data_IF_576360532317
#
_entry.id   IF_576360532317
#
_cell.length_a   1.000
_cell.length_b   1.000
_cell.length_c   1.000
_cell.angle_alpha   90.00
_cell.angle_beta   90.00
_cell.angle_gamma   90.00
#
_symmetry.space_group_name_H-M   'P 1'
#
loop_
_entity.id
_entity.type
_entity.pdbx_description
1 polymer ?
#
# COMPACT_ATOMS: atom_id res chain seq x y z
N UNK A 1 -7.80 -25.84 -19.43
CA UNK A 1 -7.17 -24.90 -19.71
C UNK A 1 -8.35 -23.70 -18.76
N UNK A 2 -9.36 -23.24 -17.98
CA UNK A 2 -10.22 -22.31 -17.00
C UNK A 2 -9.99 -22.44 -15.69
N UNK A 3 -9.10 -23.31 -15.01
CA UNK A 3 -9.39 -22.83 -13.62
C UNK A 3 -7.73 -22.57 -12.69
N UNK A 4 -6.65 -22.38 -14.00
CA UNK A 4 -5.56 -21.78 -13.37
C UNK A 4 -5.70 -19.99 -13.62
N UNK A 5 -6.16 -19.60 -14.72
CA UNK A 5 -6.40 -17.83 -15.00
C UNK A 5 -7.23 -17.33 -14.00
N UNK A 6 -8.11 -18.29 -13.19
CA UNK A 6 -9.26 -17.78 -12.18
C UNK A 6 -8.10 -17.82 -10.48
N UNK A 7 -7.15 -18.15 -10.23
CA UNK A 7 -6.59 -18.76 -9.17
C UNK A 7 -5.84 -17.10 -9.52
N UNK A 8 -5.16 -16.82 -10.31
CA UNK A 8 -4.24 -15.39 -10.74
C UNK A 8 -5.01 -14.07 -10.85
N UNK A 9 -6.34 -13.73 -11.04
CA UNK A 9 -7.05 -12.57 -11.03
C UNK A 9 -7.83 -12.36 -9.30
N UNK A 10 -7.98 -13.24 -8.42
CA UNK A 10 -8.53 -12.89 -7.36
C UNK A 10 -7.63 -11.84 -6.52
N UNK A 11 -5.88 -12.22 -6.20
CA UNK A 11 -5.32 -11.18 -5.66
C UNK A 11 -5.48 -9.60 -6.59
N UNK A 12 -5.36 -9.61 -7.41
CA UNK A 12 -5.44 -8.37 -8.35
C UNK A 12 -6.96 -7.60 -8.50
N UNK A 13 -7.93 -8.23 -8.44
CA UNK A 13 -9.30 -8.08 -8.21
C UNK A 13 -9.43 -7.42 -6.70
N UNK A 14 -9.02 -8.16 -5.94
CA UNK A 14 -9.03 -7.73 -4.40
C UNK A 14 -8.19 -6.37 -4.14
N UNK A 15 -7.07 -6.07 -4.45
CA UNK A 15 -6.18 -5.00 -4.77
C UNK A 15 -6.94 -3.78 -5.62
N UNK A 16 -7.26 -4.56 -6.33
CA UNK A 16 -8.53 -2.79 -7.32
C UNK A 16 -9.86 -2.91 -6.49
N UNK A 17 -10.52 -3.47 -5.73
CA UNK A 17 -11.28 -3.32 -4.55
C UNK A 17 -10.54 -2.40 -3.44
N UNK A 18 -9.81 -3.03 -3.15
CA UNK A 18 -9.29 -2.08 -2.20
C UNK A 18 -8.76 -0.56 -2.45
N UNK A 19 -8.13 -0.45 -3.62
CA UNK A 19 -8.36 0.86 -4.24
C UNK A 19 -9.07 1.95 -4.12
N UNK A 20 -10.43 1.51 -4.85
CA UNK A 20 -11.24 2.15 -4.49
C UNK A 20 -11.88 2.84 -3.42
N UNK A 21 -12.35 1.57 -1.84
CA UNK A 21 -12.25 1.73 -0.94
C UNK A 21 -11.48 3.19 -0.17
N UNK A 22 -10.24 2.69 -0.90
CA UNK A 22 -9.01 4.05 -0.26
C UNK A 22 -9.12 5.26 -0.85
N UNK A 23 -9.67 5.08 -2.13
CA UNK A 23 -9.94 6.36 -2.90
C UNK A 23 -11.03 7.16 -1.79
N UNK A 24 -12.37 6.49 -2.12
CA UNK A 24 -13.25 7.03 -1.29
C UNK A 24 -12.91 7.49 0.55
N UNK A 25 -12.32 6.73 0.82
CA UNK A 25 -11.41 7.03 2.72
C UNK A 25 -10.81 8.01 2.83
N UNK A 26 -10.10 8.46 1.44
CA UNK A 26 -9.35 9.89 1.61
C UNK A 26 -10.04 11.19 1.32
N UNK A 27 -10.95 10.96 0.61
CA UNK A 27 -11.96 11.88 0.49
C UNK A 27 -12.54 12.32 1.76
N UNK A 28 -13.59 11.22 2.59
CA UNK A 28 -13.93 11.08 3.59
C UNK A 28 -13.23 11.74 5.06
N UNK A 29 -11.68 11.52 4.92
CA UNK A 29 -10.99 11.80 6.09
C UNK A 29 -10.22 13.32 5.52
N UNK A 30 -10.37 13.92 4.54
CA UNK A 30 -10.19 15.15 4.05
C UNK A 30 -11.68 16.12 4.96
N UNK A 31 -12.87 15.63 4.17
CA UNK A 31 -14.21 16.38 4.58
C UNK A 31 -14.29 16.55 6.28
N UNK A 32 -13.96 15.37 7.00
CA UNK A 32 -13.93 15.21 8.12
C UNK A 32 -12.84 16.24 8.84
N UNK A 33 -11.74 16.63 8.24
CA UNK A 33 -10.74 17.41 8.73
C UNK A 33 -11.19 18.91 8.60
N UNK A 34 -11.50 18.75 7.45
CA UNK A 34 -12.33 20.70 7.12
C UNK A 34 -13.18 20.93 8.21
N UNK A 35 -13.69 20.15 9.18
CA UNK A 35 -14.90 20.49 10.31
C UNK A 35 -13.79 20.23 10.95
N UNK A 36 -12.77 20.60 11.33
CA UNK A 36 -12.22 21.00 12.45
C UNK A 36 -11.71 19.44 13.56
N UNK A 37 -11.95 18.34 13.00
CA UNK A 37 -11.41 16.84 13.30
C UNK A 37 -9.78 16.88 13.57
N UNK A 38 -10.01 16.84 14.61
CA UNK A 38 -8.18 16.45 15.35
C UNK A 38 -7.30 14.76 14.51
N UNK A 39 -6.24 14.89 14.39
CA UNK A 39 -5.43 14.16 13.35
C UNK A 39 -5.81 12.77 14.51
N UNK A 40 -4.92 12.89 15.71
CA UNK A 40 -4.92 12.02 16.30
C UNK A 40 -6.16 11.16 16.57
N UNK A 41 -7.51 11.85 17.54
CA UNK A 41 -8.43 11.44 17.52
C UNK A 41 -8.65 10.56 16.26
N UNK A 42 -9.06 10.85 14.78
CA UNK A 42 -9.34 10.33 13.91
C UNK A 42 -8.43 8.89 14.21
N UNK A 43 -7.22 9.07 13.95
CA UNK A 43 -6.51 7.77 14.13
C UNK A 43 -6.78 6.63 15.21
N UNK A 44 -7.00 7.16 16.31
CA UNK A 44 -6.85 6.57 17.53
C UNK A 44 -8.18 5.66 17.37
N UNK A 45 -9.64 6.62 16.89
CA UNK A 45 -10.69 6.00 16.71
C UNK A 45 -10.74 4.71 15.97
N UNK A 46 -10.57 5.21 14.56
CA UNK A 46 -10.44 4.55 13.23
C UNK A 46 -9.71 2.62 13.64
N UNK A 47 -8.38 3.06 14.85
CA UNK A 47 -8.08 1.56 15.18
C UNK A 47 -8.54 1.17 15.78
N UNK A 48 -9.14 1.73 16.89
CA UNK A 48 -10.57 1.21 17.90
C UNK A 48 -11.67 0.65 17.00
N UNK A 49 -11.97 1.18 16.15
CA UNK A 49 -13.22 0.59 15.66
C UNK A 49 -12.83 -0.43 14.33
N UNK A 50 -11.70 -0.46 13.97
CA UNK A 50 -11.10 -1.64 13.14
C UNK A 50 -10.98 -3.16 14.27
N UNK A 51 -10.86 -2.93 14.97
CA UNK A 51 -10.60 -3.85 16.18
C UNK A 51 -11.89 -4.44 16.66
N UNK A 52 -12.37 -3.59 17.35
CA UNK A 52 -13.85 -3.90 17.39
C UNK A 52 -14.44 -4.70 16.13
N UNK A 53 -14.61 -4.18 14.65
CA UNK A 53 -14.74 -4.68 14.16
C UNK A 53 -13.88 -6.76 13.88
N UNK A 54 -13.19 -6.40 13.62
CA UNK A 54 -12.03 -7.71 13.48
C UNK A 54 -12.24 -8.83 14.52
N UNK A 55 -12.04 -8.20 15.87
CA UNK A 55 -11.88 -9.14 16.89
C UNK A 55 -13.20 -10.19 17.15
N UNK A 56 -14.46 -10.16 16.66
CA UNK A 56 -15.42 -10.83 17.00
C UNK A 56 -15.24 -11.79 15.58
N UNK A 57 -14.56 -11.48 14.84
CA UNK A 57 -14.98 -12.44 12.96
C UNK A 57 -13.38 -13.29 13.59
N UNK A 58 -12.18 -12.71 14.29
CA UNK A 58 -11.15 -13.63 14.50
C UNK A 58 -11.57 -14.54 15.32
N UNK A 59 -12.41 -14.31 16.47
CA UNK A 59 -12.85 -15.30 17.34
C UNK A 59 -13.43 -16.55 16.97
N UNK A 60 -14.68 -15.70 16.08
CA UNK A 60 -15.28 -16.95 16.04
C UNK A 60 -14.62 -17.33 14.69
N UNK A 61 -13.68 -17.15 13.63
CA UNK A 61 -13.60 -17.77 12.65
C UNK A 61 -11.76 -18.46 13.19
N UNK A 62 -10.82 -18.28 13.95
CA UNK A 62 -9.89 -18.79 14.28
C UNK A 62 -9.52 -19.47 15.60
N UNK A 63 -10.73 -19.11 16.70
CA UNK A 63 -10.17 -19.68 17.44
C UNK A 63 -9.56 -20.65 18.05
N UNK A 64 -9.67 -21.90 17.12
CA UNK A 64 -9.32 -23.85 17.13
C UNK A 64 -8.20 -23.17 16.18
N UNK A 65 -7.86 -22.54 15.18
CA UNK A 65 -6.48 -22.79 14.75
C UNK A 65 -5.31 -21.49 15.17
N UNK A 66 -5.90 -20.71 15.98
CA UNK A 66 -4.62 -19.58 16.03
C UNK A 66 -3.33 -20.66 16.59
N UNK A 67 -2.13 -19.87 16.35
CA UNK A 67 -0.98 -20.57 17.46
C UNK A 67 -1.13 -20.15 17.96
N UNK A 68 -0.56 -20.39 19.34
CA UNK A 68 0.26 -19.68 20.44
C UNK A 68 0.79 -18.23 20.18
N UNK A 69 0.58 -17.66 21.00
CA UNK A 69 1.20 -15.99 21.11
C UNK A 69 2.34 -15.76 22.09
N UNK A 70 3.59 -16.02 21.03
CA UNK A 70 4.68 -16.14 21.49
C UNK A 70 5.49 -14.19 21.66
N UNK A 71 6.73 -14.51 22.38
CA UNK A 71 7.24 -13.15 22.83
C UNK A 71 8.32 -12.56 21.53
N UNK A 72 8.43 -13.46 20.79
CA UNK A 72 8.57 -13.04 19.11
C UNK A 72 7.07 -12.57 18.30
N UNK A 73 6.42 -13.32 18.55
CA UNK A 73 5.52 -12.56 17.70
C UNK A 73 4.43 -11.56 17.98
N UNK A 74 4.59 -11.41 19.39
CA UNK A 74 3.59 -10.02 19.90
C UNK A 74 4.74 -8.90 19.38
N UNK A 75 6.29 -8.86 19.54
CA UNK A 75 7.18 -7.93 18.96
C UNK A 75 6.88 -7.81 17.46
N UNK A 76 7.06 -8.86 16.63
CA UNK A 76 6.32 -8.31 15.12
C UNK A 76 4.87 -8.02 15.08
N UNK A 77 3.83 -8.13 15.97
CA UNK A 77 3.02 -7.73 15.90
C UNK A 77 2.85 -5.87 16.46
N UNK A 78 3.73 -5.47 17.61
CA UNK A 78 3.63 -4.40 17.86
C UNK A 78 4.55 -3.16 16.86
N UNK A 79 5.91 -3.98 16.29
CA UNK A 79 6.25 -3.04 15.53
C UNK A 79 5.47 -3.04 14.02
N UNK A 80 4.56 -4.19 13.36
CA UNK A 80 3.52 -4.30 12.74
C UNK A 80 2.69 -2.67 13.00
N UNK A 81 2.09 -3.06 13.82
CA UNK A 81 1.34 -1.95 14.59
C UNK A 81 1.74 -0.45 14.52
N UNK A 82 2.79 -0.21 14.85
CA UNK A 82 3.59 1.19 15.41
C UNK A 82 3.73 1.47 13.44
N UNK A 83 4.62 0.74 12.72
CA UNK A 83 4.95 0.93 11.23
C UNK A 83 3.81 1.02 10.50
N UNK A 84 2.64 0.10 10.14
CA UNK A 84 1.77 0.44 9.26
C UNK A 84 0.21 1.06 9.77
N UNK A 85 -0.50 1.33 11.10
CA UNK A 85 -1.25 1.76 11.77
C UNK A 85 -0.89 2.99 12.69
N UNK A 86 -0.27 3.44 13.34
CA UNK A 86 0.26 4.30 13.87
C UNK A 86 0.83 4.97 13.51
N UNK A 87 2.17 4.89 13.13
CA UNK A 87 3.32 6.06 13.07
C UNK A 87 3.40 6.44 11.47
N UNK A 88 3.15 5.48 10.63
CA UNK A 88 2.70 6.03 9.17
C UNK A 88 1.73 6.71 9.17
N UNK A 89 0.59 6.82 9.50
CA UNK A 89 -0.44 7.52 9.81
C UNK A 89 -0.46 8.81 10.00
N UNK A 90 0.22 9.16 11.45
CA UNK A 90 0.85 10.14 11.86
C UNK A 90 1.67 11.08 11.54
N UNK A 91 2.99 10.27 10.94
CA UNK A 91 3.65 11.10 9.83
C UNK A 91 2.91 11.53 8.74
N UNK A 92 2.04 11.11 7.61
CA UNK A 92 1.99 11.15 6.77
C UNK A 92 0.54 12.41 7.00
N UNK A 93 -0.02 12.77 8.21
CA UNK A 93 -0.89 13.90 8.26
C UNK A 93 -0.17 14.92 8.83
N UNK A 94 0.79 14.47 9.74
CA UNK A 94 1.62 15.83 10.03
C UNK A 94 2.32 16.06 8.75
N UNK A 95 3.09 15.74 7.94
CA UNK A 95 3.48 15.87 6.54
C UNK A 95 2.94 16.80 5.92
N UNK A 96 1.49 16.15 5.82
CA UNK A 96 0.13 17.03 5.49
C UNK A 96 -0.06 18.07 6.05
N UNK A 97 0.38 18.42 7.11
CA UNK A 97 -0.01 20.21 8.06
C UNK A 97 0.66 21.18 7.46
N UNK A 98 2.05 20.76 6.81
CA UNK A 98 2.89 21.07 6.14
C UNK A 98 3.50 21.18 4.87
N UNK A 99 2.84 20.49 4.07
CA UNK A 99 2.95 20.60 2.58
C UNK A 99 1.44 20.43 2.24
N UNK A 100 1.45 20.10 0.57
CA UNK A 100 0.28 19.75 -0.10
C UNK A 100 -0.59 18.88 -0.31
N UNK A 101 -1.63 18.43 -0.72
CA UNK A 101 -1.67 17.29 -0.98
C UNK A 101 -1.45 16.02 -1.82
N UNK A 102 -0.67 16.75 -3.01
CA UNK A 102 -0.20 16.47 -3.99
C UNK A 102 1.31 16.26 -3.64
N UNK A 103 1.73 16.91 -2.75
CA UNK A 103 3.57 16.65 -2.39
C UNK A 103 3.03 15.31 -1.57
N UNK A 104 2.46 15.18 -0.48
CA UNK A 104 2.29 14.14 0.24
C UNK A 104 1.97 12.90 -0.88
N UNK A 105 1.15 12.87 -1.55
CA UNK A 105 0.29 11.59 -2.70
C UNK A 105 2.19 11.51 -2.95
N UNK A 106 2.85 12.23 -3.77
CA UNK A 106 4.25 12.01 -4.67
C UNK A 106 4.87 11.21 -3.50
N UNK A 107 5.31 11.26 -2.07
CA UNK A 107 5.93 10.30 -1.20
C UNK A 107 5.64 8.80 -1.06
N UNK A 108 3.63 8.76 -1.01
CA UNK A 108 3.05 7.70 -1.03
C UNK A 108 3.57 6.61 -2.08
N UNK A 109 3.31 7.27 -3.09
CA UNK A 109 3.89 6.82 -4.48
C UNK A 109 5.04 6.36 -4.81
N UNK A 110 5.95 6.44 -3.67
CA UNK A 110 7.39 6.27 -3.57
C UNK A 110 7.57 4.70 -2.73
N UNK A 111 6.06 4.54 -2.12
CA UNK A 111 5.90 3.37 -1.53
C UNK A 111 6.59 1.99 -2.54
N UNK A 112 6.18 1.86 -3.60
CA UNK A 112 6.66 0.46 -4.21
C UNK A 112 7.89 0.58 -4.59
N UNK A 113 8.65 1.35 -5.00
CA UNK A 113 10.05 1.61 -5.47
C UNK A 113 11.00 1.39 -3.75
N UNK A 114 10.58 1.98 -2.46
CA UNK A 114 10.95 1.80 -1.44
C UNK A 114 10.78 0.11 -0.93
N UNK A 115 9.65 -0.54 -1.20
CA UNK A 115 9.23 -1.78 -0.60
C UNK A 115 10.32 -2.65 -1.80
N UNK A 116 10.24 -2.17 -2.98
CA UNK A 116 11.51 -3.07 -3.58
C UNK A 116 12.55 -2.98 -3.04
N UNK A 117 13.53 -1.97 -3.04
CA UNK A 117 14.68 -1.80 -2.84
C UNK A 117 14.60 -2.55 -1.21
N UNK A 118 13.84 -2.16 -0.02
CA UNK A 118 13.82 -3.30 1.31
C UNK A 118 13.74 -4.46 0.85
N UNK A 119 12.93 -5.10 0.16
CA UNK A 119 12.83 -6.58 -0.22
C UNK A 119 13.93 -7.10 -0.62
N UNK A 120 14.62 -6.66 -1.50
CA UNK A 120 16.13 -7.22 -1.92
C UNK A 120 17.01 -7.42 -0.90
N UNK A 121 17.38 -7.38 0.36
CA UNK A 121 18.35 -8.00 1.48
C UNK A 121 17.29 -9.03 1.72
N UNK A 122 16.13 -9.07 2.15
CA UNK A 122 15.40 -10.26 2.67
C UNK A 122 15.31 -10.98 1.62
N UNK A 123 16.05 -11.13 0.58
CA UNK A 123 15.66 -12.68 0.14
C UNK A 123 14.07 -12.24 -0.90
N UNK A 124 13.59 -11.57 -0.58
CA UNK A 124 11.62 -11.17 -0.83
C UNK A 124 11.39 -11.02 -2.57
N UNK A 125 12.93 -10.30 -2.85
CA UNK A 125 12.72 -10.27 -4.51
C UNK A 125 14.12 -10.79 -5.01
N UNK A 126 14.34 -11.35 -6.11
CA UNK A 126 15.80 -11.62 -7.30
C UNK A 126 15.88 -10.49 -8.06
N UNK A 127 17.26 -9.57 -8.39
CA UNK A 127 17.84 -8.67 -8.55
C UNK A 127 18.53 -9.51 -9.93
N UNK A 128 18.41 -10.10 -11.14
CA UNK A 128 19.14 -10.43 -11.84
C UNK A 128 19.19 -9.93 -13.21
N UNK A 129 20.51 -8.75 -12.95
CA UNK A 129 20.63 -8.07 -14.13
C UNK A 129 21.43 -8.22 -15.31
N UNK A 130 21.08 -9.66 -14.98
CA UNK A 130 21.68 -10.24 -16.98
C UNK A 130 20.45 -10.58 -17.31
N UNK A 131 19.53 -10.94 -16.74
CA UNK A 131 17.83 -10.77 -17.56
C UNK A 131 17.56 -9.69 -17.77
N UNK A 132 16.64 -9.47 -19.09
CA UNK A 132 16.05 -8.80 -19.38
C UNK A 132 14.95 -8.12 -18.40
N UNK A 133 14.45 -9.33 -17.57
CA UNK A 133 13.51 -8.72 -16.80
C UNK A 133 14.08 -7.99 -15.31
N UNK A 134 15.53 -8.86 -14.95
CA UNK A 134 15.98 -7.94 -13.75
C UNK A 134 16.15 -6.63 -14.58
N UNK A 135 16.40 -6.08 -15.38
CA UNK A 135 16.74 -4.75 -16.01
C UNK A 135 15.51 -3.66 -16.18
N UNK A 136 14.34 -5.06 -16.89
CA UNK A 136 13.04 -3.76 -16.84
C UNK A 136 12.88 -3.61 -14.87
N UNK A 137 13.05 -4.15 -14.03
CA UNK A 137 12.85 -3.86 -12.91
C UNK A 137 13.44 -2.42 -12.07
N UNK A 138 14.52 -2.59 -12.73
CA UNK A 138 15.73 -1.31 -12.46
C UNK A 138 15.46 0.29 -12.87
N UNK A 139 15.08 -0.15 -14.44
CA UNK A 139 14.72 0.88 -15.10
C UNK A 139 13.02 1.54 -14.26
N UNK A 140 12.18 0.45 -14.78
CA UNK A 140 10.78 0.91 -13.65
C UNK A 140 10.91 1.31 -12.45
N UNK A 141 12.06 0.82 -11.38
CA UNK A 141 12.04 1.69 -10.40
C UNK A 141 12.19 3.15 -10.08
N UNK A 142 13.67 2.88 -11.15
CA UNK A 142 14.01 4.42 -11.74
C UNK A 142 13.31 5.44 -12.21
N UNK A 143 12.67 4.91 -13.38
CA UNK A 143 11.53 5.45 -13.73
C UNK A 143 10.18 5.58 -12.69
N UNK A 144 9.99 5.37 -12.08
CA UNK A 144 9.04 5.57 -10.66
C UNK A 144 9.17 6.63 -9.99
N UNK A 145 10.61 6.83 -9.53
CA UNK A 145 11.52 7.37 -8.82
C UNK A 145 11.46 8.61 -9.20
N UNK A 146 11.68 8.78 -10.37
CA UNK A 146 11.82 9.89 -10.92
C UNK A 146 10.60 10.87 -11.55
N UNK A 147 9.67 9.95 -11.72
CA UNK A 147 8.03 10.58 -11.93
C UNK A 147 7.57 11.26 -10.36
N UNK A 148 7.75 10.35 -9.21
CA UNK A 148 7.86 10.62 -7.90
C UNK A 148 8.22 12.00 -7.54
N UNK A 149 9.40 12.33 -8.01
CA UNK A 149 10.14 13.75 -7.82
C UNK A 149 9.81 14.36 -8.45
N UNK A 150 9.08 14.48 -9.99
CA UNK A 150 8.14 14.82 -10.56
C UNK A 150 7.26 16.05 -10.02
N UNK A 151 6.24 14.69 -9.27
CA UNK A 151 4.80 14.90 -8.97
C UNK A 151 5.03 15.55 -7.68
N UNK A 152 6.57 15.45 -6.91
CA UNK A 152 6.47 16.31 -5.45
C UNK A 152 7.33 17.64 -6.06
N UNK A 153 7.83 17.91 -7.28
CA UNK A 153 8.36 18.96 -7.11
C UNK A 153 8.28 20.10 -8.36
N UNK A 154 7.50 19.44 -9.33
CA UNK A 154 6.52 20.42 -10.04
C UNK A 154 5.42 20.16 -10.00
N UNK A 155 4.76 21.76 -9.72
CA UNK A 155 2.96 21.66 -9.43
C UNK A 155 2.69 21.86 -10.71
N UNK A 156 3.85 23.02 -11.90
CA UNK A 156 3.01 23.78 -13.26
C UNK A 156 1.83 24.14 -13.08
N UNK A 157 1.09 25.04 -14.65
CA UNK A 157 0.39 25.61 -14.59
C UNK A 157 -1.29 24.40 -14.34
N UNK A 158 -2.20 25.15 -13.53
CA UNK A 158 -3.92 24.57 -13.74
C UNK A 158 -4.23 24.08 -14.86
N UNK A 159 -4.70 22.59 -14.85
CA UNK A 159 -5.25 22.61 -16.00
C UNK A 159 -6.56 22.53 -15.71
N UNK A 160 -7.20 22.93 -14.96
CA UNK A 160 -8.85 23.42 -14.63
C UNK A 160 -8.66 24.60 -14.49
N UNK A 161 -9.61 25.64 -15.40
CA UNK A 161 -9.61 27.20 -15.82
C UNK A 161 -10.70 27.34 -14.73
N UNK A 162 -10.34 27.75 -13.47
CA UNK A 162 -11.22 28.93 -12.78
C UNK A 162 -9.91 29.22 -11.97
N UNK A 163 -10.29 30.87 -12.29
CA UNK A 163 -8.89 32.16 -11.57
C UNK A 163 -8.69 31.91 -10.30
N UNK A 164 -8.07 31.30 -9.33
CA UNK A 164 -7.61 31.94 -8.08
C UNK A 164 -5.89 31.50 -7.95
N UNK A 165 -5.55 32.50 -7.40
CA UNK A 165 -4.26 33.07 -7.41
C UNK A 165 -3.11 31.64 -7.05
N UNK A 166 -2.32 31.47 -7.39
CA UNK A 166 -1.05 30.78 -6.79
C UNK A 166 -0.67 30.95 -5.43
N UNK A 167 -1.43 30.51 -4.20
CA UNK A 167 -0.43 30.22 -2.54
C UNK A 167 1.25 29.78 -2.72
N UNK A 168 1.84 31.30 -3.22
CA UNK A 168 3.54 31.25 -2.76
C UNK A 168 3.60 30.98 -0.98
N UNK A 169 4.35 30.17 -1.03
CA UNK A 169 4.77 30.08 0.21
C UNK A 169 5.90 30.32 0.36
N UNK A 170 5.80 31.70 1.60
CA UNK A 170 7.07 32.98 1.36
C UNK A 170 7.94 32.05 2.34
N UNK A 171 9.06 32.71 1.57
CA UNK A 171 10.37 32.23 2.03
C UNK A 171 11.01 32.51 3.86
N UNK A 172 11.70 32.22 3.95
CA UNK A 172 12.14 32.24 5.89
C UNK A 172 12.09 31.84 6.39
N UNK A 173 10.52 31.48 6.93
CA UNK A 173 10.06 30.46 8.40
C UNK A 173 9.13 29.36 7.10
N UNK A 174 9.17 29.44 5.81
CA UNK A 174 8.45 28.48 5.39
C UNK A 174 9.56 27.17 5.03
N UNK A 175 10.89 27.28 5.19
CA UNK A 175 11.92 26.37 4.76
C UNK A 175 11.71 25.51 5.52
N UNK A 176 11.77 25.45 6.77
CA UNK A 176 12.18 24.70 7.71
C UNK A 176 11.01 23.65 8.18
N UNK A 177 9.74 24.94 8.25
CA UNK A 177 8.05 23.96 8.15
C UNK A 177 8.38 23.03 7.15
N UNK A 178 8.27 23.50 5.68
CA UNK A 178 8.68 22.43 4.46
C UNK A 178 9.01 21.53 4.75
N UNK A 179 10.62 21.36 5.37
CA UNK A 179 11.25 20.52 5.34
C UNK A 179 10.99 19.60 6.04
N UNK A 180 10.72 20.08 7.67
CA UNK A 180 9.72 18.96 8.62
C UNK A 180 8.85 18.40 7.94
N UNK A 181 8.11 18.82 6.98
CA UNK A 181 6.73 17.96 6.38
C UNK A 181 7.29 16.93 4.98
N UNK A 182 8.22 17.31 4.69
CA UNK A 182 9.23 16.78 3.39
C UNK A 182 9.54 15.11 4.38
N UNK A 183 10.42 15.31 5.43
CA UNK A 183 11.37 14.44 6.27
C UNK A 183 9.87 14.05 6.74
N UNK A 184 8.60 14.21 7.14
CA UNK A 184 7.59 13.39 8.14
C UNK A 184 7.31 12.72 7.09
N UNK A 185 6.92 13.24 5.83
CA UNK A 185 6.58 12.25 4.32
C UNK A 185 7.25 11.20 3.87
N UNK A 186 8.55 11.11 4.07
CA UNK A 186 9.30 10.29 3.35
C UNK A 186 9.87 9.24 4.86
N UNK A 187 9.84 9.77 5.67
CA UNK A 187 9.70 8.48 6.56
C UNK A 187 7.91 7.63 7.08
N UNK A 188 7.15 8.68 6.48
CA UNK A 188 5.41 7.48 6.55
C UNK A 188 5.95 6.81 5.64
N UNK A 189 6.45 7.37 4.08
CA UNK A 189 6.40 6.41 2.97
C UNK A 189 7.36 4.70 3.55
N UNK A 190 8.64 4.73 3.93
CA UNK A 190 9.35 4.63 4.33
C UNK A 190 8.71 3.49 4.94
N UNK A 191 8.34 3.93 5.94
CA UNK A 191 7.75 3.27 7.43
C UNK A 191 6.28 2.21 6.65
N UNK A 192 5.62 2.77 5.60
CA UNK A 192 4.62 1.65 4.74
C UNK A 192 5.35 0.84 4.55
N UNK A 193 6.36 0.95 3.96
CA UNK A 193 7.09 0.30 3.08
C UNK A 193 7.54 -1.24 4.09
N UNK A 194 8.16 -0.60 5.04
CA UNK A 194 8.73 -1.25 5.88
C UNK A 194 7.65 -2.71 6.72
N UNK A 195 6.11 -1.75 6.66
CA UNK A 195 4.94 -2.22 7.22
C UNK A 195 4.87 -4.00 6.40
N UNK A 196 4.68 -3.40 4.80
CA UNK A 196 4.69 -4.70 3.56
C UNK A 196 5.50 -6.11 4.10
N UNK A 197 6.71 -5.53 4.33
CA UNK A 197 8.07 -6.21 4.30
C UNK A 197 7.69 -7.49 5.77
N UNK A 198 7.47 -6.40 6.93
CA UNK A 198 7.01 -7.22 8.16
C UNK A 198 5.49 -7.94 8.05
N UNK A 199 5.07 -7.82 7.16
CA UNK A 199 4.02 -8.16 7.30
C UNK A 199 3.49 -9.93 6.46
N UNK A 200 4.85 -9.62 5.10
CA UNK A 200 4.81 -10.93 4.45
C UNK A 200 5.35 -11.78 5.63
N UNK A 201 6.02 -11.26 6.26
CA UNK A 201 7.04 -12.32 7.42
C UNK A 201 6.27 -13.10 8.47
N UNK A 202 5.14 -12.19 9.27
CA UNK A 202 4.35 -12.29 10.16
C UNK A 202 3.48 -12.99 9.59
N UNK A 203 2.93 -13.11 8.37
CA UNK A 203 1.82 -14.04 7.65
C UNK A 203 2.22 -15.58 7.64
N UNK A 204 3.46 -15.48 7.63
CA UNK A 204 4.30 -17.59 7.70
C UNK A 204 4.90 -17.44 9.23
N UNK A 205 4.77 -16.30 10.09
CA UNK A 205 5.13 -16.97 11.77
C UNK A 205 3.93 -17.10 12.25
N UNK A 206 2.63 -16.53 11.79
CA UNK A 206 1.58 -16.42 12.78
C UNK A 206 0.41 -16.23 11.17
N UNK A 207 0.02 -17.46 10.92
CA UNK A 207 -0.77 -17.71 9.61
C UNK A 207 -2.47 -17.73 10.52
N UNK A 208 -2.66 -16.89 11.01
CA UNK A 208 -4.41 -16.25 11.79
C UNK A 208 -4.52 -14.80 11.45
N UNK A 209 -4.12 -14.78 10.06
CA UNK A 209 -4.66 -13.33 9.26
C UNK A 209 -5.46 -12.24 10.40
N UNK A 210 -6.60 -12.82 10.75
CA UNK A 210 -7.75 -12.09 10.93
C UNK A 210 -7.37 -11.63 12.86
N UNK A 211 -7.01 -12.54 13.03
CA UNK A 211 -6.35 -12.62 14.76
C UNK A 211 -5.24 -11.42 14.83
N UNK A 212 -4.50 -11.93 13.67
CA UNK A 212 -2.96 -10.81 13.21
C UNK A 212 -3.82 -9.52 13.71
N UNK A 213 -4.35 -8.89 12.70
CA UNK A 213 -4.86 -7.92 11.84
C UNK A 213 -5.63 -7.14 13.16
N UNK A 214 -6.23 -8.00 13.72
CA UNK A 214 -7.28 -7.17 15.40
C UNK A 214 -6.01 -7.34 16.13
N UNK A 215 -5.22 -8.15 16.36
CA UNK A 215 -4.27 -7.82 17.69
C UNK A 215 -3.07 -6.65 17.61
N UNK A 216 -3.03 -6.19 16.01
CA UNK A 216 -1.82 -5.71 15.42
C UNK A 216 -3.04 -4.33 15.56
N UNK A 217 -4.35 -3.68 15.24
CA UNK A 217 -5.17 -2.55 15.63
C UNK A 217 -5.16 -2.17 16.93
N UNK A 218 -4.86 -3.84 17.50
CA UNK A 218 -5.43 -2.97 18.86
C UNK A 218 -3.91 -2.61 19.95
N UNK A 219 -3.03 -2.68 19.58
CA UNK A 219 -1.88 -2.29 19.85
C UNK A 219 -1.34 -0.85 19.21
N UNK A 220 -2.17 -1.27 17.84
CA UNK A 220 -1.99 0.73 17.22
C UNK A 220 -2.92 1.75 18.38
N UNK A 221 -3.90 1.26 18.11
CA UNK A 221 -5.43 1.70 19.42
C UNK A 221 -4.53 2.31 20.84
N UNK A 222 -3.20 1.24 21.40
CA UNK A 222 -3.24 1.36 22.57
C UNK A 222 -1.78 2.73 22.26
N UNK A 223 -1.19 2.62 21.37
CA UNK A 223 -0.26 3.50 20.71
C UNK A 223 -0.98 5.00 20.66
N UNK A 224 -1.39 4.75 19.85
CA UNK A 224 -2.16 6.12 19.37
C UNK A 224 -2.86 6.86 20.51
N UNK A 225 -3.74 6.17 21.24
CA UNK A 225 -4.68 6.61 22.82
C UNK A 225 -3.15 6.84 23.57
N UNK A 226 -2.41 6.58 23.75
CA UNK A 226 -1.03 6.71 24.19
C UNK A 226 -0.56 8.08 24.07
N UNK A 227 -0.30 8.44 23.05
CA UNK A 227 -0.29 9.45 22.23
C UNK A 227 -1.10 10.65 22.31
N UNK A 228 -2.07 10.47 21.70
CA UNK A 228 -3.30 11.40 22.20
C UNK A 228 -3.63 11.73 23.58
N UNK A 229 -3.27 10.61 24.82
CA UNK A 229 -3.19 11.16 26.05
C UNK A 229 -2.44 12.51 26.04
N UNK A 230 -1.13 11.94 25.78
CA UNK A 230 0.49 12.84 26.07
C UNK A 230 -0.13 14.10 25.52
N UNK A 231 -0.35 13.94 24.27
CA UNK A 231 -0.40 15.50 23.18
C UNK A 231 -1.54 16.19 23.55
N UNK A 232 -2.89 15.54 23.90
CA UNK A 232 -4.04 16.53 23.47
C UNK A 232 -4.67 16.30 24.96
N UNK A 233 -4.42 17.35 25.97
CA UNK A 233 -5.00 17.82 27.56
C UNK A 233 -6.81 17.69 27.41
N UNK A 234 -6.98 18.30 26.73
CA UNK A 234 -8.27 18.86 26.20
C UNK A 234 -9.29 17.69 25.78
N UNK A 235 -10.18 16.78 26.84
CA UNK A 235 -11.48 15.82 26.30
C UNK A 235 -12.15 16.60 25.35
N UNK A 236 -12.47 17.60 25.36
CA UNK A 236 -13.36 17.79 24.29
C UNK A 236 -13.43 18.03 22.75
N UNK A 237 -11.90 17.27 22.31
CA UNK A 237 -11.21 16.92 21.12
C UNK A 237 -11.90 15.77 20.33
N UNK A 238 -11.67 14.95 21.85
CA UNK A 238 -12.52 13.58 21.51
C UNK A 238 -13.61 13.30 21.55
N UNK A 239 -15.04 14.21 21.29
CA UNK A 239 -16.10 14.26 21.11
C UNK A 239 -16.21 14.48 20.05
N UNK A 240 -16.65 13.76 19.07
CA UNK A 240 -17.43 13.88 18.17
C UNK A 240 -18.73 14.63 17.52
N UNK A 241 -18.57 15.75 16.70
CA UNK A 241 -19.36 16.72 16.87
C UNK A 241 -20.49 16.71 15.72
N UNK A 242 -20.39 15.78 14.70
CA UNK A 242 -21.40 15.87 13.72
C UNK A 242 -21.10 14.45 13.22
N UNK A 243 -22.16 14.67 12.43
CA UNK A 243 -22.77 13.25 11.87
C UNK A 243 -21.32 12.70 10.61
N UNK A 244 -21.02 13.56 9.95
CA UNK A 244 -19.86 12.98 9.15
C UNK A 244 -18.72 12.96 9.71
N UNK A 245 -18.33 13.43 10.93
CA UNK A 245 -17.42 12.88 11.66
C UNK A 245 -17.49 11.22 12.46
N UNK A 246 -18.33 11.22 12.75
CA UNK A 246 -18.88 10.24 13.25
C UNK A 246 -19.15 9.02 12.01
N UNK A 247 -19.87 9.34 10.84
CA UNK A 247 -19.81 8.20 9.66
C UNK A 247 -18.10 7.99 9.14
N UNK A 248 -17.44 9.21 8.92
CA UNK A 248 -15.78 9.12 8.54
C UNK A 248 -15.26 8.19 9.56
N UNK A 249 -15.32 8.07 10.70
CA UNK A 249 -14.81 7.21 11.71
C UNK A 249 -15.04 5.73 11.53
N UNK A 250 -16.55 5.47 11.51
CA UNK A 250 -16.88 3.76 11.48
C UNK A 250 -16.71 3.67 9.77
N UNK A 251 -16.79 4.44 8.53
CA UNK A 251 -16.24 3.58 7.82
C UNK A 251 -14.70 3.40 7.16
N UNK A 252 -14.31 4.68 7.77
CA UNK A 252 -12.38 4.69 8.05
C UNK A 252 -11.90 3.46 8.55
N UNK A 253 -12.61 3.47 9.70
CA UNK A 253 -12.07 2.27 10.70
C UNK A 253 -12.62 1.00 10.06
N UNK A 254 -13.91 1.03 9.78
CA UNK A 254 -14.09 -0.64 9.41
C UNK A 254 -13.56 -0.91 7.93
N UNK A 255 -13.79 -0.18 6.98
CA UNK A 255 -13.66 -0.52 5.34
C UNK A 255 -12.00 -0.32 5.21
N UNK A 256 -12.16 0.80 5.56
CA UNK A 256 -10.68 1.46 5.65
C UNK A 256 -9.11 0.51 6.28
N UNK A 257 -9.06 0.40 7.93
CA UNK A 257 -8.40 -0.15 8.71
C UNK A 257 -8.84 -1.90 8.73
N UNK A 258 -10.42 -2.15 8.85
CA UNK A 258 -10.42 -3.73 9.45
C UNK A 258 -10.60 -4.52 7.69
N UNK A 259 -11.61 -4.15 7.04
CA UNK A 259 -11.08 -4.73 5.51
C UNK A 259 -10.27 -4.63 4.82
N UNK A 260 -10.19 -3.55 4.69
CA UNK A 260 -8.88 -3.04 3.77
C UNK A 260 -7.44 -3.45 4.16
N UNK A 261 -6.99 -3.38 5.48
CA UNK A 261 -5.36 -3.98 5.72
C UNK A 261 -5.53 -5.06 5.86
N UNK A 262 -6.64 -5.92 5.87
CA UNK A 262 -7.06 -7.54 6.03
C UNK A 262 -6.62 -8.01 5.01
N UNK A 263 -7.66 -7.32 4.31
CA UNK A 263 -7.43 -7.67 1.96
C UNK A 263 -6.10 -7.53 1.97
N UNK A 264 -5.43 -5.93 1.99
CA UNK A 264 -3.68 -6.13 2.06
C UNK A 264 -2.74 -7.08 2.50
N UNK A 265 -3.38 -7.54 3.48
CA UNK A 265 -2.20 -8.49 4.18
C UNK A 265 -2.64 -10.23 3.52
N UNK A 266 -3.63 -10.28 2.93
CA UNK A 266 -3.94 -11.44 2.41
C UNK A 266 -2.91 -11.48 1.11
N UNK A 267 -3.67 -10.04 0.30
CA UNK A 267 -2.79 -9.98 -1.10
C UNK A 267 -1.14 -10.15 -0.93
N UNK A 268 -0.58 -9.59 -0.02
CA UNK A 268 1.15 -10.08 0.82
C UNK A 268 1.44 -11.67 0.88
N UNK A 269 0.41 -12.13 1.62
CA UNK A 269 0.56 -13.52 1.54
C UNK A 269 0.26 -14.49 0.18
N UNK A 270 -0.41 -13.98 -0.54
CA UNK A 270 -0.69 -14.40 -1.74
C UNK A 270 0.02 -14.22 -2.72
N UNK A 271 0.76 -12.79 -3.40
CA UNK A 271 1.80 -12.61 -4.20
C UNK A 271 2.71 -11.86 -3.62
N UNK A 272 2.93 -11.40 -2.18
CA UNK A 272 4.41 -10.74 -1.60
C UNK A 272 3.71 -9.13 -1.93
N UNK A 273 4.75 -8.66 -0.78
CA UNK A 273 5.15 -6.91 -0.81
C UNK A 273 5.12 -6.43 -1.87
N UNK A 274 5.40 -6.56 -2.59
CA UNK A 274 5.74 -5.67 -4.10
C UNK A 274 4.67 -5.42 -4.74
N UNK A 275 4.11 -6.95 -4.87
CA UNK A 275 2.75 -6.95 -5.90
C UNK A 275 2.02 -6.20 -5.33
N UNK A 276 1.54 -5.80 -3.62
CA UNK A 276 0.77 -5.12 -2.97
C UNK A 276 0.80 -3.67 -3.13
N UNK A 277 2.11 -3.08 -3.08
CA UNK A 277 2.44 -2.18 -2.93
C UNK A 277 2.63 -1.47 -4.55
N UNK A 278 2.65 -2.21 -5.54
CA UNK A 278 2.31 -2.09 -6.82
C UNK A 278 0.88 -0.61 -6.98
N UNK A 279 -0.12 -1.34 -6.07
CA UNK A 279 -1.19 -0.76 -6.51
C UNK A 279 -1.48 0.80 -5.79
N UNK A 280 -0.42 0.86 -4.64
CA UNK A 280 -0.94 2.64 -3.93
C UNK A 280 -0.90 3.47 -4.66
N UNK A 281 0.03 3.94 -5.98
CA UNK A 281 -0.45 4.90 -7.11
C UNK A 281 -1.71 5.01 -7.67
N UNK A 282 -2.40 4.05 -7.69
CA UNK A 282 -3.26 4.07 -8.39
C UNK A 282 -4.77 4.31 -7.08
N UNK A 283 -4.38 4.24 -5.91
CA UNK A 283 -5.20 4.61 -4.64
C UNK A 283 -5.38 6.41 -4.87
N UNK A 284 -3.56 6.90 -5.23
CA UNK A 284 -4.32 8.28 -5.35
C UNK A 284 -4.34 9.33 -6.72
N UNK A 285 -4.55 8.43 -7.42
CA UNK A 285 -5.11 8.72 -8.70
C UNK A 285 -6.93 8.87 -8.70
N UNK A 286 -7.11 7.65 -8.55
CA UNK A 286 -8.54 7.75 -8.03
C UNK A 286 -8.95 8.67 -7.03
N UNK A 287 -8.68 8.77 -5.71
CA UNK A 287 -8.68 9.33 -4.82
C UNK A 287 -8.70 10.97 -5.53
N UNK A 288 -7.84 11.68 -5.99
CA UNK A 288 -7.44 12.87 -6.93
C UNK A 288 -8.51 12.91 -7.98
N UNK A 289 -9.12 12.27 -8.73
CA UNK A 289 -10.20 12.39 -9.47
C UNK A 289 -11.61 12.73 -8.63
N UNK A 290 -11.66 11.42 -7.51
CA UNK A 290 -12.73 11.75 -6.67
C UNK A 290 -12.99 13.60 -6.12
N UNK A 291 -11.74 13.93 -5.46
CA UNK A 291 -11.56 14.45 -4.78
C UNK A 291 -12.04 15.99 -5.84
N UNK A 292 -11.28 16.22 -7.25
CA UNK A 292 -11.79 17.28 -8.60
C UNK A 292 -13.37 17.18 -8.45
N UNK A 293 -14.14 16.39 -8.52
CA UNK A 293 -15.65 15.81 -8.91
C UNK A 293 -16.35 16.33 -7.33
N UNK A 294 -16.06 15.98 -5.96
CA UNK A 294 -16.39 16.11 -5.08
C UNK A 294 -16.23 16.80 -3.98
N UNK A 295 -15.04 17.84 -4.09
CA UNK A 295 -13.88 18.82 -3.43
C UNK A 295 -13.78 20.06 -4.73
N UNK A 296 -13.97 19.74 -5.91
CA UNK A 296 -14.13 21.01 -6.97
C UNK A 296 -12.88 21.36 -6.59
N UNK A 297 -11.53 20.87 -6.13
CA UNK A 297 -9.58 20.85 -6.27
C UNK A 297 -9.73 20.70 -7.93
N UNK A 298 -8.25 21.87 -7.85
CA UNK A 298 -7.86 22.10 -9.14
C UNK A 298 -6.67 21.18 -9.49
N UNK A 299 -7.04 20.68 -10.44
CA UNK A 299 -5.59 19.60 -11.28
C UNK A 299 -4.47 20.41 -11.70
N UNK A 300 -3.31 20.12 -11.28
CA UNK A 300 -2.22 20.52 -11.56
C UNK A 300 -1.12 19.73 -12.50
N UNK A 301 -0.42 20.25 -13.19
CA UNK A 301 -0.39 19.95 -14.67
C UNK A 301 1.15 18.29 -14.09
N UNK A 302 1.98 19.35 -13.06
CA UNK A 302 2.58 18.31 -12.46
C UNK A 302 2.34 17.03 -11.65
N UNK A 303 1.11 17.35 -11.35
CA UNK A 303 0.07 15.66 -10.80
C UNK A 303 -0.25 15.05 -12.19
N UNK A 304 -0.72 15.58 -13.29
CA UNK A 304 -1.03 14.61 -14.39
C UNK A 304 0.12 13.83 -14.86
N UNK A 305 1.40 14.56 -15.09
CA UNK A 305 2.55 13.87 -15.33
C UNK A 305 3.24 13.08 -14.87
N UNK A 306 3.27 13.39 -13.30
CA UNK A 306 4.52 12.58 -12.28
C UNK A 306 3.33 11.17 -12.04
N UNK A 307 2.09 11.20 -12.24
CA UNK A 307 1.39 9.95 -11.65
C UNK A 307 1.60 9.45 -13.03
N UNK A 308 1.74 9.82 -14.18
CA UNK A 308 1.51 9.12 -15.52
C UNK A 308 2.80 8.28 -15.19
N UNK A 309 4.28 8.92 -15.33
CA UNK A 309 5.17 8.30 -14.94
C UNK A 309 4.73 7.36 -13.80
N UNK A 310 4.53 7.57 -12.67
CA UNK A 310 4.53 6.81 -11.79
C UNK A 310 3.63 5.42 -12.24
N UNK A 311 3.01 5.30 -13.21
CA UNK A 311 1.96 4.07 -13.88
C UNK A 311 2.90 3.35 -14.62
N UNK A 312 3.73 4.38 -15.62
CA UNK A 312 4.62 3.35 -16.76
C UNK A 312 5.87 2.91 -15.72
N UNK A 313 6.39 2.91 -14.72
CA UNK A 313 7.53 2.80 -14.30
C UNK A 313 6.80 1.59 -13.13
N UNK A 314 5.95 1.46 -13.12
CA UNK A 314 5.03 0.36 -12.20
C UNK A 314 4.45 -0.80 -13.43
N UNK A 315 4.25 -0.37 -14.21
CA UNK A 315 3.43 -1.35 -15.63
C UNK A 315 4.88 -2.12 -15.74
N UNK A 316 6.20 -1.15 -16.16
CA UNK A 316 7.38 -2.15 -16.57
C UNK A 316 7.62 -3.05 -15.14
N UNK A 317 7.87 -3.19 -13.88
CA UNK A 317 7.71 -3.71 -12.71
C UNK A 317 6.87 -5.14 -13.10
N UNK A 318 5.58 -4.37 -13.03
CA UNK A 318 4.73 -5.71 -12.98
C UNK A 318 4.94 -6.60 -14.50
N UNK A 319 4.98 -5.76 -15.76
CA UNK A 319 5.64 -6.92 -16.46
C UNK A 319 6.58 -7.96 -16.67
N UNK A 320 7.97 -7.20 -15.51
CA UNK A 320 8.91 -7.79 -16.15
C UNK A 320 8.82 -9.42 -14.50
N UNK A 321 7.78 -9.24 -13.89
CA UNK A 321 7.74 -9.74 -13.09
C UNK A 321 6.79 -10.95 -13.79
N UNK A 322 5.55 -10.49 -14.49
CA UNK A 322 4.86 -11.55 -15.56
C UNK A 322 5.84 -12.82 -16.05
N UNK A 323 6.99 -11.98 -16.69
CA UNK A 323 7.72 -12.99 -17.66
C UNK A 323 8.98 -13.48 -16.87
N UNK A 324 9.21 -13.46 -15.91
CA UNK A 324 9.62 -13.95 -14.76
C UNK A 324 8.99 -15.29 -14.47
N UNK A 325 7.64 -15.56 -13.97
CA UNK A 325 6.89 -16.31 -13.79
C UNK A 325 6.32 -17.63 -15.02
N UNK A 326 6.66 -16.59 -16.22
CA UNK A 326 5.85 -17.44 -17.33
C UNK A 326 7.11 -18.29 -17.53
N UNK A 327 8.44 -17.85 -17.53
CA UNK A 327 9.88 -18.32 -17.75
C UNK A 327 10.31 -19.58 -16.65
N UNK A 328 9.91 -19.31 -15.11
CA UNK A 328 9.84 -20.50 -14.38
C UNK A 328 8.82 -21.53 -14.38
N UNK A 329 8.05 -21.40 -15.37
CA UNK A 329 7.10 -22.88 -15.83
C UNK A 329 7.57 -23.65 -16.26
N UNK A 330 7.43 -24.97 -15.74
CA UNK A 330 8.09 -26.03 -16.39
C UNK A 330 8.34 -26.20 -18.07
N UNK A 331 10.02 -25.85 -18.63
CA UNK A 331 9.65 -26.27 -20.16
C UNK A 331 10.83 -27.41 -20.28
N UNK A 332 10.21 -28.61 -18.69
CA UNK A 332 11.05 -29.77 -18.71
C UNK A 332 10.03 -30.68 -19.21
N UNK A 333 8.72 -30.54 -19.29
CA UNK A 333 7.76 -31.74 -19.73
C UNK A 333 7.58 -31.55 -21.44
N UNK A 334 7.72 -30.28 -21.99
CA UNK A 334 7.88 -30.38 -23.33
C UNK A 334 9.28 -31.06 -24.04
N UNK A 335 10.48 -31.05 -23.68
CA UNK A 335 11.30 -31.63 -23.50
C UNK A 335 11.72 -33.40 -23.41
N UNK A 336 10.81 -33.51 -22.24
CA UNK A 336 10.93 -34.89 -22.06
C UNK A 336 10.04 -35.76 -23.06
N UNK A 337 8.65 -34.91 -23.54
CA UNK A 337 7.78 -35.50 -24.30
C UNK A 337 8.50 -35.54 -25.75
N UNK A 338 8.99 -34.61 -26.08
CA UNK A 338 9.60 -34.31 -27.78
C UNK A 338 11.01 -35.73 -27.40
N UNK A 339 11.71 -35.85 -26.55
CA UNK A 339 12.71 -36.87 -26.24
C UNK A 339 11.55 -38.35 -26.39
N UNK A 340 10.85 -38.66 -25.87
CA UNK A 340 10.46 -39.72 -25.61
C UNK A 340 10.00 -39.73 -27.12
N UNK A 341 9.00 -39.23 -27.44
CA UNK A 341 8.16 -39.34 -28.68
C UNK A 341 9.51 -39.86 -29.97
N UNK A 342 10.78 -38.76 -29.98
CA UNK A 342 12.27 -39.44 -31.01
C UNK A 342 12.15 -41.05 -30.62
N UNK A 343 12.44 -41.18 -29.13
CA UNK A 343 12.47 -42.04 -29.14
C UNK A 343 11.86 -43.90 -29.46
N UNK A 344 10.31 -43.28 -29.46
CA UNK A 344 9.36 -44.16 -29.60
C UNK A 344 9.06 -44.26 -31.18
N UNK A 345 9.82 -42.86 -32.37
CA UNK A 345 9.46 -43.56 -33.51
C UNK A 345 10.98 -44.23 -34.50
N UNK A 346 12.56 -43.81 -33.31
CA UNK A 346 13.61 -44.45 -33.87
C UNK A 346 13.27 -46.22 -33.59
N UNK A 347 12.50 -46.38 -32.26
CA UNK A 347 11.93 -47.68 -32.61
C UNK A 347 11.17 -49.02 -33.32
N UNK A 348 10.38 -47.68 -33.81
CA UNK A 348 9.30 -48.23 -34.93
C UNK A 348 10.40 -48.36 -36.46
N UNK A 349 11.39 -47.67 -36.52
CA UNK A 349 11.79 -47.62 -37.38
C UNK A 349 12.56 -48.59 -37.91
N UNK A 350 13.52 -49.12 -36.79
CA UNK A 350 14.49 -50.07 -36.56
C UNK A 350 13.67 -51.36 -36.50
N UNK A 351 11.86 -51.57 -36.33
CA UNK A 351 11.19 -53.21 -36.63
C UNK A 351 10.44 -53.37 -38.28
N UNK A 352 11.21 -52.43 -38.54
CA UNK A 352 10.27 -52.34 -40.06
C UNK A 352 11.40 -52.29 -41.07
N UNK A 353 12.49 -52.68 -40.92
CA UNK A 353 14.06 -52.93 -41.51
C UNK A 353 14.34 -54.13 -41.03
N UNK A 354 13.83 -55.26 -40.27
CA UNK A 354 14.10 -56.75 -40.32
C UNK A 354 12.70 -57.56 -40.84
#
# INVERSE_FOLDING_TARGET
MGRYAWGDCKPTATMLAVVVVFAVLNTLTKMAFNQGMHTTVLITLRQFTAFLFLAPIAYFRERKTRPKLTLEIFVYLFFSAVLGASLTQWLFFVGLRYTTATFACAFINMTPMFTFVVALPFGMEKLDLKTGAGVAKVIGTTVGFTGAIILALYQGPSLTSSSSAPQAMGAGHGAHRWVTGSVALLAAAACWSFWFILQSKLGKKYPALYSGNALMFLLSFLQMASVGMATERDLSVWILRTKLQIITVLFVGIMGSGIGFLAMSWCIEQRGPVFTTAFTPLIQLIAGAINIVALHEQLHLGSALGSALVIVGLYLVLWAKTKEASGAAPSSNVNVLMVEEKSKQATKQQAQDV
#
